data_IF_216803539648
#
_entry.id   IF_216803539648
#
_cell.length_a   1.000
_cell.length_b   1.000
_cell.length_c   1.000
_cell.angle_alpha   90.00
_cell.angle_beta   90.00
_cell.angle_gamma   90.00
#
_symmetry.space_group_name_H-M   'P 1'
#
loop_
_entity.id
_entity.type
_entity.pdbx_description
1 polymer ?
#
# COMPACT_ATOMS: atom_id res chain seq x y z
N UNK A 1 66.20 -13.06 46.80
CA UNK A 1 66.67 -13.87 46.29
C UNK A 1 65.46 -13.81 45.36
N UNK A 2 65.85 -13.48 44.04
CA UNK A 2 66.01 -14.13 42.97
C UNK A 2 64.86 -15.17 42.53
N UNK A 3 63.94 -14.68 41.19
CA UNK A 3 64.68 -14.84 40.39
C UNK A 3 63.55 -14.08 39.29
N UNK A 4 64.00 -12.84 38.59
CA UNK A 4 63.28 -12.27 37.42
C UNK A 4 63.55 -13.25 36.01
N UNK A 5 63.13 -13.33 34.82
CA UNK A 5 63.59 -13.42 33.64
C UNK A 5 62.67 -14.63 32.51
N UNK A 6 62.91 -13.93 31.23
CA UNK A 6 61.32 -14.22 30.74
C UNK A 6 61.06 -14.90 29.12
N UNK A 7 60.34 -14.58 28.53
CA UNK A 7 60.24 -14.80 26.88
C UNK A 7 59.03 -14.09 26.32
N UNK A 8 59.36 -13.15 25.24
CA UNK A 8 58.52 -12.55 24.72
C UNK A 8 57.83 -13.08 23.48
N UNK A 9 56.45 -12.18 23.09
CA UNK A 9 56.43 -11.92 21.31
C UNK A 9 56.03 -12.88 20.50
N UNK A 10 54.89 -13.05 19.92
CA UNK A 10 54.64 -11.96 18.80
C UNK A 10 53.29 -11.89 18.23
N UNK A 11 52.55 -10.77 17.78
CA UNK A 11 51.48 -10.73 16.89
C UNK A 11 50.37 -10.91 17.08
N UNK A 12 48.98 -10.22 16.48
CA UNK A 12 48.76 -8.77 16.25
C UNK A 12 47.40 -8.15 16.65
N UNK A 13 47.66 -6.89 16.84
CA UNK A 13 46.68 -5.91 16.79
C UNK A 13 45.87 -6.18 15.64
N UNK A 14 44.72 -6.64 15.14
CA UNK A 14 44.07 -5.74 14.12
C UNK A 14 42.06 -6.03 14.56
N UNK A 15 41.92 -4.59 15.40
CA UNK A 15 41.50 -3.41 14.58
C UNK A 15 40.37 -3.63 13.61
N UNK A 16 38.89 -4.43 14.28
CA UNK A 16 37.95 -4.23 13.51
C UNK A 16 36.65 -4.00 14.38
N UNK A 17 36.75 -3.42 15.27
CA UNK A 17 35.50 -2.68 15.79
C UNK A 17 35.38 -1.63 14.43
N UNK A 18 34.22 -2.09 13.80
CA UNK A 18 33.78 -1.15 12.87
C UNK A 18 32.16 -1.16 13.01
N UNK A 19 31.76 0.03 13.92
CA UNK A 19 30.57 0.76 14.45
C UNK A 19 29.78 1.44 13.51
N UNK A 20 28.49 1.17 13.06
CA UNK A 20 27.75 1.62 11.86
C UNK A 20 27.95 3.25 12.19
N UNK A 21 28.38 3.59 11.11
CA UNK A 21 28.19 5.13 10.79
C UNK A 21 26.97 5.76 11.15
N UNK A 22 26.72 6.58 11.72
CA UNK A 22 25.03 7.41 11.91
C UNK A 22 25.22 8.42 10.75
N UNK A 23 25.09 8.92 9.78
CA UNK A 23 24.40 9.91 8.95
C UNK A 23 23.67 10.36 9.50
N UNK A 24 23.11 11.57 9.35
CA UNK A 24 22.68 12.56 9.90
C UNK A 24 21.70 13.72 8.74
N UNK A 25 20.27 13.55 8.57
CA UNK A 25 19.74 14.11 7.96
C UNK A 25 18.64 13.66 6.96
N UNK A 26 17.77 13.63 7.35
CA UNK A 26 16.65 13.36 6.19
C UNK A 26 15.24 12.92 7.30
N UNK A 27 14.44 14.15 7.33
CA UNK A 27 12.75 13.09 7.71
C UNK A 27 12.21 11.83 7.19
N UNK A 28 12.45 10.93 7.40
CA UNK A 28 11.93 9.63 7.08
C UNK A 28 10.92 9.57 7.87
N UNK A 29 9.78 9.56 7.21
CA UNK A 29 8.92 8.79 8.24
C UNK A 29 9.41 7.41 8.15
N UNK A 30 9.15 6.97 9.57
CA UNK A 30 9.80 5.50 9.76
C UNK A 30 9.19 4.50 9.10
N UNK A 31 9.66 4.19 7.48
CA UNK A 31 8.80 2.88 7.60
C UNK A 31 9.12 1.72 7.84
N UNK A 32 8.34 0.99 8.81
CA UNK A 32 8.91 -0.15 9.45
C UNK A 32 9.34 -1.50 8.72
N UNK A 33 10.55 -1.24 8.53
CA UNK A 33 10.85 -2.74 7.90
C UNK A 33 10.14 -3.80 8.45
N UNK A 34 9.32 -4.81 7.68
CA UNK A 34 8.88 -6.24 7.90
C UNK A 34 10.12 -7.35 8.33
N UNK A 35 10.14 -8.08 9.15
CA UNK A 35 11.53 -8.50 9.16
C UNK A 35 11.03 -10.37 8.05
N UNK A 36 11.28 -10.09 7.28
CA UNK A 36 11.09 -10.77 6.06
C UNK A 36 12.16 -11.93 5.77
N UNK A 37 12.03 -12.87 6.00
CA UNK A 37 12.94 -14.09 5.65
C UNK A 37 13.18 -14.25 4.28
N UNK A 38 13.92 -14.32 3.57
CA UNK A 38 14.23 -15.12 1.75
C UNK A 38 14.58 -16.21 2.22
N UNK A 39 14.21 -17.64 1.29
CA UNK A 39 14.41 -18.84 1.16
C UNK A 39 14.92 -18.83 -0.12
N UNK A 40 16.15 -19.04 -0.31
CA UNK A 40 16.47 -19.24 -1.72
C UNK A 40 16.80 -20.15 -2.31
N UNK A 41 16.22 -20.64 -3.80
CA UNK A 41 16.37 -21.51 -4.67
C UNK A 41 17.99 -22.09 -4.64
N UNK A 42 17.57 -23.34 -5.74
CA UNK A 42 19.65 -23.84 -5.52
C UNK A 42 19.97 -22.94 -6.88
N UNK A 43 19.92 -22.36 -7.44
CA UNK A 43 20.77 -21.08 -7.66
C UNK A 43 21.36 -20.08 -7.28
N UNK A 44 21.07 -20.21 -5.88
CA UNK A 44 21.01 -19.00 -5.12
C UNK A 44 19.98 -17.66 -5.10
N UNK A 45 19.25 -17.46 -6.09
CA UNK A 45 17.98 -16.42 -6.07
C UNK A 45 17.34 -16.88 -5.26
N UNK A 46 16.18 -15.83 -4.69
CA UNK A 46 14.99 -16.04 -3.69
C UNK A 46 13.90 -17.05 -4.53
N UNK A 47 13.66 -17.93 -3.92
CA UNK A 47 12.51 -18.79 -4.45
C UNK A 47 11.70 -18.52 -3.82
N UNK A 48 11.30 -18.04 -2.34
CA UNK A 48 10.24 -17.87 -1.49
C UNK A 48 10.57 -16.22 -0.49
N UNK A 49 9.00 -15.79 -0.26
CA UNK A 49 9.48 -15.24 1.42
C UNK A 49 8.97 -15.63 2.29
N UNK A 50 9.27 -15.51 3.51
CA UNK A 50 8.39 -15.85 5.31
C UNK A 50 7.86 -14.56 4.91
N UNK A 51 6.84 -14.13 5.54
CA UNK A 51 6.34 -13.44 6.21
C UNK A 51 5.41 -13.71 7.63
N UNK A 52 5.84 -13.43 8.59
CA UNK A 52 5.61 -13.43 9.97
C UNK A 52 3.79 -13.22 10.20
N UNK A 53 3.23 -14.33 10.68
CA UNK A 53 1.87 -14.46 10.11
C UNK A 53 1.43 -13.23 10.86
N UNK A 54 1.26 -12.86 11.80
CA UNK A 54 0.71 -11.14 12.67
C UNK A 54 1.57 -10.18 11.56
N UNK A 55 2.12 -10.09 11.01
CA UNK A 55 2.32 -8.57 10.33
C UNK A 55 2.00 -8.89 8.81
N UNK A 56 1.25 -10.27 7.94
CA UNK A 56 0.57 -10.55 7.09
C UNK A 56 -0.81 -10.04 6.96
N UNK A 57 -0.96 -10.52 8.65
CA UNK A 57 -2.53 -10.05 9.37
C UNK A 57 -2.30 -8.67 9.32
N UNK A 58 -1.70 -8.22 10.13
CA UNK A 58 -1.55 -6.38 10.17
C UNK A 58 -1.55 -5.68 8.99
N UNK A 59 -0.93 -6.06 7.71
CA UNK A 59 -0.77 -5.56 6.21
C UNK A 59 -2.30 -5.66 5.81
N UNK A 60 -2.64 -6.54 6.22
CA UNK A 60 -4.32 -6.89 5.30
C UNK A 60 -5.42 -5.92 6.34
N UNK A 61 -5.30 -6.03 7.19
CA UNK A 61 -5.95 -4.75 8.02
C UNK A 61 -6.29 -3.36 7.58
N UNK A 62 -4.91 -2.95 6.78
CA UNK A 62 -4.47 -1.91 6.70
C UNK A 62 -4.44 -1.41 4.96
N UNK A 63 -4.50 -2.48 4.32
CA UNK A 63 -5.03 -2.53 2.53
C UNK A 63 -6.39 -1.87 2.81
N UNK A 64 -5.95 -0.66 1.95
CA UNK A 64 -7.59 0.23 1.30
C UNK A 64 -8.47 -1.03 1.11
N UNK A 65 -9.76 -1.05 1.52
CA UNK A 65 -10.69 -1.46 0.72
C UNK A 65 -10.61 -2.12 -0.80
N UNK A 66 -10.47 -3.24 -1.34
CA UNK A 66 -9.67 -3.07 -2.58
C UNK A 66 -10.92 -3.04 -3.29
N UNK A 67 -10.25 -2.47 -4.70
CA UNK A 67 -10.93 -2.52 -6.01
C UNK A 67 -11.22 -3.62 -6.75
N UNK A 68 -12.37 -3.77 -6.78
CA UNK A 68 -12.56 -5.16 -7.67
C UNK A 68 -11.89 -4.69 -9.19
N UNK A 69 -11.27 -6.18 -9.58
CA UNK A 69 -10.37 -5.60 -10.64
C UNK A 69 -11.56 -5.69 -11.69
N UNK A 70 -12.77 -6.36 -11.80
CA UNK A 70 -13.86 -5.73 -12.61
C UNK A 70 -14.17 -4.47 -13.29
N UNK A 71 -14.43 -3.93 -11.85
CA UNK A 71 -14.32 -2.40 -12.10
C UNK A 71 -13.25 -1.25 -12.22
N UNK A 72 -11.90 -1.52 -11.99
CA UNK A 72 -10.66 -1.48 -12.51
C UNK A 72 -10.79 -1.40 -14.48
N UNK A 73 -11.15 -2.58 -14.51
CA UNK A 73 -11.34 -2.95 -16.16
C UNK A 73 -12.18 -2.44 -16.86
N UNK A 74 -13.64 -2.14 -16.63
CA UNK A 74 -14.20 -0.67 -16.74
C UNK A 74 -14.13 0.11 -17.20
N UNK A 75 -13.46 0.83 -15.73
CA UNK A 75 -13.09 2.19 -15.95
C UNK A 75 -11.87 2.81 -16.71
N UNK A 76 -10.99 1.89 -16.64
CA UNK A 76 -9.41 1.88 -17.50
C UNK A 76 -9.66 1.87 -18.79
N UNK A 77 -9.87 0.78 -19.33
CA UNK A 77 -9.67 0.04 -20.13
C UNK A 77 -11.31 0.60 -21.40
N UNK A 78 -12.69 -0.03 -20.73
CA UNK A 78 -13.69 0.25 -21.44
C UNK A 78 -14.24 2.12 -21.42
N UNK A 79 -13.11 3.02 -21.32
CA UNK A 79 -13.66 4.41 -20.99
C UNK A 79 -14.78 4.79 -20.20
N UNK A 80 -15.19 3.71 -19.06
CA UNK A 80 -16.66 4.39 -18.23
C UNK A 80 -15.93 5.32 -16.86
N UNK A 81 -16.40 6.26 -16.33
CA UNK A 81 -15.78 6.61 -15.13
C UNK A 81 -16.04 5.90 -13.82
N UNK A 82 -14.96 5.51 -13.36
CA UNK A 82 -15.33 4.89 -11.84
C UNK A 82 -16.03 5.29 -10.93
N UNK A 83 -17.02 6.30 -11.20
CA UNK A 83 -18.61 6.45 -10.36
C UNK A 83 -19.28 5.07 -11.27
N UNK A 84 -19.31 5.04 -12.50
CA UNK A 84 -20.02 4.05 -13.43
C UNK A 84 -20.01 2.38 -13.46
N UNK A 85 -18.51 2.77 -13.14
CA UNK A 85 -17.80 1.16 -12.93
C UNK A 85 -18.25 0.73 -12.00
N UNK A 86 -18.21 1.12 -10.86
CA UNK A 86 -18.79 1.30 -9.49
C UNK A 86 -20.60 0.85 -9.03
N UNK A 87 -21.42 1.69 -10.06
CA UNK A 87 -22.52 1.79 -9.99
C UNK A 87 -22.94 0.37 -11.06
N UNK A 88 -22.40 -0.07 -11.33
CA UNK A 88 -22.94 -1.34 -12.43
C UNK A 88 -22.50 -2.57 -11.88
N UNK A 89 -21.07 -2.19 -11.14
CA UNK A 89 -21.00 -3.62 -10.28
C UNK A 89 -21.78 -4.07 -9.29
N UNK A 90 -22.13 -3.16 -8.41
CA UNK A 90 -23.11 -3.02 -7.31
C UNK A 90 -24.72 -2.97 -7.80
N UNK A 91 -24.96 -3.21 -9.23
CA UNK A 91 -26.48 -3.71 -9.54
C UNK A 91 -27.23 -2.15 -9.69
N UNK A 92 -26.72 -0.96 -9.14
CA UNK A 92 -27.24 0.10 -8.85
C UNK A 92 -27.92 0.77 -10.75
N UNK A 93 -28.95 1.63 -10.39
CA UNK A 93 -29.17 2.44 -11.35
C UNK A 93 -28.97 4.07 -11.21
N UNK A 94 -29.09 4.64 -12.37
CA UNK A 94 -28.20 5.99 -12.26
C UNK A 94 -29.34 6.63 -11.04
N UNK A 95 -30.92 6.13 -11.23
CA UNK A 95 -32.01 6.47 -10.86
C UNK A 95 -31.73 6.78 -9.39
N UNK A 96 -31.46 5.22 -8.54
CA UNK A 96 -31.63 5.15 -7.02
C UNK A 96 -29.99 5.48 -6.71
N UNK A 97 -28.52 6.00 -6.80
CA UNK A 97 -27.82 7.09 -6.86
C UNK A 97 -27.95 7.84 -6.80
N UNK A 98 -28.65 8.92 -7.54
CA UNK A 98 -29.33 10.00 -7.53
C UNK A 98 -30.21 10.68 -6.32
N UNK A 99 -31.08 9.37 -5.90
CA UNK A 99 -32.01 9.41 -4.87
C UNK A 99 -31.43 9.40 -4.15
N UNK A 100 -29.98 8.72 -3.54
CA UNK A 100 -29.50 8.69 -2.81
C UNK A 100 -28.49 9.97 -2.20
N UNK A 101 -28.21 10.70 -3.00
CA UNK A 101 -27.66 11.65 -3.36
C UNK A 101 -28.57 13.42 -3.02
N UNK A 102 -29.84 13.17 -3.06
CA UNK A 102 -30.59 13.88 -3.35
C UNK A 102 -30.60 15.20 -4.33
N UNK A 103 -30.38 14.30 -5.75
CA UNK A 103 -30.09 15.39 -7.00
C UNK A 103 -31.31 14.63 -7.87
N UNK A 104 -31.54 14.93 -9.19
CA UNK A 104 -32.39 14.44 -10.40
C UNK A 104 -31.47 13.43 -11.05
N UNK A 105 -31.93 12.46 -11.49
CA UNK A 105 -31.37 11.53 -12.27
C UNK A 105 -30.99 11.73 -13.89
N UNK A 106 -31.35 13.17 -14.47
CA UNK A 106 -30.39 13.78 -15.25
C UNK A 106 -29.13 14.55 -14.56
N UNK A 107 -28.99 15.04 -13.46
CA UNK A 107 -27.83 15.34 -13.14
C UNK A 107 -26.61 14.55 -12.36
N UNK A 108 -27.15 13.58 -12.20
CA UNK A 108 -26.11 12.65 -11.80
C UNK A 108 -25.34 11.91 -12.81
N UNK A 109 -26.42 11.47 -14.58
CA UNK A 109 -25.77 11.03 -15.46
C UNK A 109 -25.24 11.73 -16.10
N UNK A 110 -25.01 13.28 -16.00
CA UNK A 110 -23.82 14.91 -16.19
C UNK A 110 -22.84 13.94 -15.40
N UNK A 111 -22.98 14.21 -13.84
CA UNK A 111 -22.01 14.10 -13.31
C UNK A 111 -21.12 12.50 -13.45
N UNK A 112 -21.20 11.47 -14.39
CA UNK A 112 -20.89 10.09 -14.10
C UNK A 112 -20.23 10.72 -15.45
N UNK A 113 -20.33 11.35 -16.53
CA UNK A 113 -19.64 11.71 -18.05
C UNK A 113 -18.75 12.39 -17.42
N UNK A 114 -18.98 13.69 -16.12
CA UNK A 114 -17.30 13.88 -15.99
C UNK A 114 -16.13 12.98 -15.85
N UNK A 115 -14.68 13.36 -16.11
CA UNK A 115 -13.84 12.94 -16.16
C UNK A 115 -13.51 13.39 -14.84
N UNK A 116 -13.33 14.60 -14.00
CA UNK A 116 -13.31 14.91 -12.77
C UNK A 116 -13.94 15.46 -12.27
N UNK A 117 -14.95 15.24 -11.13
CA UNK A 117 -15.74 15.50 -10.06
C UNK A 117 -15.23 16.00 -9.37
N UNK A 118 -15.40 17.01 -8.75
CA UNK A 118 -15.14 17.53 -6.88
C UNK A 118 -15.43 17.10 -6.03
N UNK A 119 -14.26 16.92 -5.69
CA UNK A 119 -13.86 16.17 -4.16
C UNK A 119 -15.48 15.75 -2.96
N UNK A 120 -16.31 17.04 -3.09
CA UNK A 120 -16.96 17.18 -2.22
C UNK A 120 -18.48 16.23 -2.85
N UNK A 121 -18.62 16.53 -4.40
CA UNK A 121 -18.82 15.60 -5.02
C UNK A 121 -18.65 13.73 -4.76
N UNK A 122 -17.59 13.72 -5.56
CA UNK A 122 -16.85 12.13 -4.91
C UNK A 122 -17.53 11.46 -3.81
N UNK A 123 -17.51 12.39 -2.84
CA UNK A 123 -17.46 11.60 -1.29
C UNK A 123 -19.17 11.58 -1.18
N UNK A 124 -19.97 12.30 -1.67
CA UNK A 124 -21.21 11.50 -1.67
C UNK A 124 -21.27 10.83 -2.50
N UNK A 125 -21.15 10.74 -3.89
CA UNK A 125 -21.07 9.63 -4.80
C UNK A 125 -20.75 8.01 -4.20
N UNK A 126 -19.46 8.36 -3.33
CA UNK A 126 -18.95 7.51 -2.24
C UNK A 126 -19.64 6.50 -1.09
N UNK A 127 -20.14 7.53 -0.92
CA UNK A 127 -21.31 7.06 -0.20
C UNK A 127 -22.61 6.89 -0.21
N UNK A 128 -23.32 7.04 -1.04
CA UNK A 128 -24.40 6.55 -2.03
C UNK A 128 -24.55 5.10 -2.45
N UNK A 129 -23.12 4.49 -2.74
CA UNK A 129 -22.29 3.36 -3.14
C UNK A 129 -22.25 2.50 -2.15
N UNK A 130 -21.88 3.37 -1.24
CA UNK A 130 -21.39 2.23 0.12
C UNK A 130 -19.79 1.72 -0.10
N UNK A 131 -19.13 2.36 -0.77
CA UNK A 131 -17.60 2.63 -0.99
C UNK A 131 -16.89 3.64 -0.14
N UNK A 132 -15.42 3.62 -0.23
CA UNK A 132 -14.68 4.60 0.48
C UNK A 132 -14.82 5.90 -0.68
N UNK A 133 -14.04 7.10 -0.25
CA UNK A 133 -13.71 7.67 -1.06
C UNK A 133 -12.63 7.63 -1.94
N UNK A 134 -11.26 6.58 -1.58
CA UNK A 134 -10.24 6.20 -2.16
C UNK A 134 -10.39 5.12 -3.31
N UNK A 135 -11.71 4.14 -2.71
CA UNK A 135 -11.89 2.92 -3.77
C UNK A 135 -12.52 4.02 -4.93
N UNK A 136 -13.26 4.87 -5.16
CA UNK A 136 -13.22 5.85 -6.21
C UNK A 136 -12.51 6.89 -6.62
N UNK A 137 -11.40 7.13 -6.22
CA UNK A 137 -10.17 7.85 -6.90
C UNK A 137 -9.29 7.37 -7.47
N UNK A 138 -9.30 6.92 -8.71
CA UNK A 138 -8.13 5.90 -9.53
C UNK A 138 -8.60 6.54 -11.34
#
# INVERSE_FOLDING_TARGET
MLEAHPKALIGNVDQNEQEPRRIAGGDHRMSKSLPVQFINGPDGTPAFVVIPYADYVAQQRVTPDPVPHEVVTRAVFDGSSPARAWREYLGLTRAEVAQRIGISRSDYAKREKREKLRKSVRRKIAAALGITLAQLDF
#
